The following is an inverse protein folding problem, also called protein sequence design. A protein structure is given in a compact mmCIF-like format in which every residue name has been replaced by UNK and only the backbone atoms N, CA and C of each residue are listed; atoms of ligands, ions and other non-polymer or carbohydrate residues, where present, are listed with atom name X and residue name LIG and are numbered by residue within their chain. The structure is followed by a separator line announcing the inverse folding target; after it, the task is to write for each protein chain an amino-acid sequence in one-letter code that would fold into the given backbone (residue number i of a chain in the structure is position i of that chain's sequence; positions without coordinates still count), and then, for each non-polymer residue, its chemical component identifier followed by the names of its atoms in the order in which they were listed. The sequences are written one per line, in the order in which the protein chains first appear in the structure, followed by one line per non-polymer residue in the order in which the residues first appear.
data_IF_419769280693
#
_entry.id   IF_419769280693
#
_cell.length_a   1.000
_cell.length_b   1.000
_cell.length_c   1.000
_cell.angle_alpha   90.00
_cell.angle_beta   90.00
_cell.angle_gamma   90.00
#
_symmetry.space_group_name_H-M   'P 1'
#
loop_
_entity.id
_entity.type
_entity.pdbx_description
1 polymer ?
#
# COMPACT_ATOMS: atom_id res chain seq x y z
N UNK A 1 -13.25 21.99 5.62
CA UNK A 1 -12.83 20.42 5.25
C UNK A 1 -14.48 19.83 4.51
N UNK A 2 -14.10 19.41 3.09
CA UNK A 2 -15.11 18.88 2.04
C UNK A 2 -15.82 18.01 2.68
N UNK A 3 -16.91 17.53 2.69
CA UNK A 3 -18.03 16.46 3.08
C UNK A 3 -18.71 16.00 1.91
N UNK A 4 -18.34 14.77 1.54
CA UNK A 4 -18.80 14.16 0.69
C UNK A 4 -19.72 12.93 1.06
N UNK A 5 -21.16 12.67 0.70
CA UNK A 5 -22.18 11.86 0.92
C UNK A 5 -21.59 10.54 -0.06
N UNK A 6 -21.73 9.21 0.75
CA UNK A 6 -21.52 7.98 0.21
C UNK A 6 -23.04 7.31 0.55
N UNK A 7 -23.41 6.69 -0.57
CA UNK A 7 -24.33 5.91 -0.23
C UNK A 7 -24.30 4.81 -1.21
N UNK A 8 -24.24 3.47 0.40
CA UNK A 8 -23.80 1.94 -0.10
C UNK A 8 -25.30 0.77 -0.78
N UNK A 9 -25.24 0.22 -1.30
CA UNK A 9 -26.18 -1.29 -1.08
C UNK A 9 -25.11 -1.82 0.21
N UNK A 10 -25.69 -2.01 1.16
CA UNK A 10 -25.37 -3.41 1.78
C UNK A 10 -26.70 -4.56 2.49
N UNK A 11 -26.37 -5.67 2.36
CA UNK A 11 -27.46 -6.74 2.90
C UNK A 11 -28.37 -5.86 4.23
N UNK A 12 -29.41 -5.98 4.51
CA UNK A 12 -30.25 -5.46 5.91
C UNK A 12 -30.10 -6.25 7.02
N UNK A 13 -29.79 -7.31 7.25
CA UNK A 13 -28.92 -8.26 8.19
C UNK A 13 -28.06 -8.15 8.80
N UNK A 14 -26.83 -7.58 7.83
CA UNK A 14 -25.77 -7.04 8.39
C UNK A 14 -25.81 -5.44 8.88
N UNK A 15 -26.85 -4.74 8.50
CA UNK A 15 -26.75 -3.18 8.61
C UNK A 15 -27.36 -3.05 10.48
N UNK A 16 -28.13 -3.87 10.57
CA UNK A 16 -28.48 -4.26 12.28
C UNK A 16 -27.47 -4.40 12.76
N UNK A 17 -26.61 -5.44 12.95
CA UNK A 17 -26.00 -6.02 13.63
C UNK A 17 -24.66 -4.87 13.11
N UNK A 18 -24.10 -4.22 12.41
CA UNK A 18 -22.91 -3.31 12.41
C UNK A 18 -23.66 -1.96 13.52
N UNK A 19 -24.71 -1.84 13.31
CA UNK A 19 -25.48 -0.57 14.13
C UNK A 19 -25.27 -0.89 15.48
N UNK A 20 -25.84 -2.04 15.99
CA UNK A 20 -25.27 -2.84 17.61
C UNK A 20 -23.86 -2.69 18.01
N UNK A 21 -23.15 -2.63 17.10
CA UNK A 21 -21.57 -2.88 17.03
C UNK A 21 -21.47 -1.55 17.16
N UNK A 22 -21.60 -0.24 16.60
CA UNK A 22 -20.73 1.07 17.03
C UNK A 22 -22.23 1.44 18.04
N UNK A 23 -22.85 0.89 18.60
CA UNK A 23 -23.65 1.46 19.50
C UNK A 23 -23.26 0.79 21.06
N UNK A 24 -22.62 -0.34 21.03
CA UNK A 24 -21.79 -0.85 21.90
C UNK A 24 -19.97 -0.18 22.16
N UNK A 25 -19.47 0.41 20.73
CA UNK A 25 -18.27 0.94 20.95
C UNK A 25 -18.61 2.56 20.90
N UNK A 26 -19.54 3.12 21.65
CA UNK A 26 -20.18 4.14 21.65
C UNK A 26 -19.89 5.54 20.30
N UNK A 27 -19.87 4.31 19.11
CA UNK A 27 -19.35 5.20 18.04
C UNK A 27 -20.64 5.02 16.85
N UNK A 28 -19.91 5.96 15.48
CA UNK A 28 -21.28 5.98 14.25
C UNK A 28 -20.69 4.66 13.58
N UNK A 29 -21.68 4.31 12.71
CA UNK A 29 -21.90 3.44 11.80
C UNK A 29 -21.02 4.52 10.51
N UNK A 30 -21.37 5.56 10.11
CA UNK A 30 -20.29 6.41 9.57
C UNK A 30 -18.88 6.33 9.73
N UNK A 31 -18.31 6.42 11.11
CA UNK A 31 -17.48 6.64 12.07
C UNK A 31 -16.49 5.13 11.66
N UNK A 32 -17.26 4.67 11.38
CA UNK A 32 -16.98 3.14 10.88
C UNK A 32 -16.17 2.80 9.68
N UNK A 33 -16.92 3.34 8.67
CA UNK A 33 -16.76 3.01 7.55
C UNK A 33 -15.66 4.23 6.95
N UNK A 34 -15.56 5.31 7.78
CA UNK A 34 -14.27 6.42 7.62
C UNK A 34 -13.11 5.93 8.01
N UNK A 35 -13.03 5.05 9.21
CA UNK A 35 -12.01 4.69 9.77
C UNK A 35 -11.23 2.85 8.70
N UNK A 36 -12.19 2.42 8.47
CA UNK A 36 -11.86 1.70 6.85
C UNK A 36 -11.89 2.11 5.61
N UNK A 37 -11.98 3.14 5.33
CA UNK A 37 -11.77 3.96 4.20
C UNK A 37 -10.07 4.64 4.80
N UNK A 38 -9.99 4.94 5.30
CA UNK A 38 -8.87 5.83 6.07
C UNK A 38 -7.54 4.83 5.83
N UNK A 39 -7.89 3.46 6.42
CA UNK A 39 -6.78 2.47 6.45
C UNK A 39 -6.69 1.76 4.95
N UNK A 40 -7.56 1.85 4.22
CA UNK A 40 -6.71 1.48 2.94
C UNK A 40 -6.07 2.63 2.06
N UNK A 41 -6.80 3.72 2.16
CA UNK A 41 -5.55 4.61 1.71
C UNK A 41 -4.57 4.99 2.71
N UNK A 42 -4.40 4.79 4.27
CA UNK A 42 -3.07 4.76 4.39
C UNK A 42 -2.24 3.35 3.99
N UNK A 43 -2.97 1.93 3.69
CA UNK A 43 -2.04 1.03 3.52
C UNK A 43 -1.40 1.83 2.02
N UNK A 44 -2.62 1.85 0.92
CA UNK A 44 -2.02 2.15 -0.33
C UNK A 44 -0.76 3.50 -0.13
N UNK A 45 -1.00 4.46 0.95
CA UNK A 45 0.67 5.21 0.67
C UNK A 45 1.52 4.87 1.67
N UNK A 46 1.86 3.42 1.76
CA UNK A 46 2.92 2.94 2.35
C UNK A 46 3.61 2.54 1.06
N UNK A 47 4.74 3.21 0.70
CA UNK A 47 5.75 3.36 -0.08
C UNK A 47 6.54 2.32 0.75
N UNK A 48 6.93 1.00 0.07
CA UNK A 48 8.37 0.92 0.46
C UNK A 48 9.10 1.82 1.36
N UNK A 49 9.81 1.12 2.50
CA UNK A 49 10.29 2.22 3.15
C UNK A 49 11.95 1.91 2.44
N UNK A 50 12.24 0.99 2.21
CA UNK A 50 13.12 1.32 1.25
C UNK A 50 13.03 1.99 0.12
N UNK A 51 12.26 2.13 -0.80
CA UNK A 51 12.12 2.75 -1.80
C UNK A 51 11.80 4.20 -1.35
N UNK A 52 11.81 4.69 -0.29
CA UNK A 52 10.91 5.95 0.47
C UNK A 52 12.59 6.56 0.61
N UNK A 53 13.38 5.91 1.44
CA UNK A 53 14.66 6.11 1.75
C UNK A 53 15.93 6.36 0.45
N UNK A 54 15.46 5.71 -0.60
CA UNK A 54 16.10 6.05 -1.92
C UNK A 54 15.89 6.69 -3.07
N UNK A 55 14.40 7.20 -2.91
CA UNK A 55 13.82 7.65 -3.61
C UNK A 55 14.46 9.21 -4.63
N UNK A 56 15.31 10.01 -3.56
CA UNK A 56 15.55 11.44 -3.83
C UNK A 56 17.51 11.31 -3.55
N UNK A 57 17.51 9.62 -3.45
CA UNK A 57 19.37 9.44 -3.52
C UNK A 57 20.11 9.45 -4.99
N UNK A 58 20.55 10.62 -5.25
CA UNK A 58 20.94 10.99 -6.38
C UNK A 58 22.59 9.69 -6.79
N UNK A 59 22.35 9.18 -7.74
CA UNK A 59 23.47 7.73 -7.86
C UNK A 59 24.74 8.50 -8.00
N UNK A 60 26.22 8.06 -7.05
CA UNK A 60 27.17 8.60 -7.63
C UNK A 60 27.90 8.61 -9.13
N UNK A 61 28.26 10.01 -9.60
CA UNK A 61 29.16 9.76 -10.88
C UNK A 61 29.83 8.57 -11.58
N UNK A 62 30.49 7.97 -10.39
CA UNK A 62 31.57 6.73 -10.81
C UNK A 62 30.63 5.48 -10.92
N UNK A 63 29.60 5.45 -10.42
CA UNK A 63 28.65 4.47 -9.95
C UNK A 63 28.06 4.29 -11.55
N UNK A 64 27.60 5.41 -12.11
CA UNK A 64 26.88 5.67 -13.51
C UNK A 64 27.73 5.30 -14.63
N UNK A 65 29.68 5.33 -14.23
CA UNK A 65 30.41 5.01 -15.32
C UNK A 65 30.39 3.47 -15.53
N UNK A 66 30.13 3.02 -14.28
CA UNK A 66 30.46 1.22 -14.41
C UNK A 66 28.99 0.53 -15.23
N UNK A 67 27.76 1.17 -15.74
CA UNK A 67 26.60 0.64 -16.02
C UNK A 67 26.74 0.35 -17.94
N UNK A 68 28.12 0.84 -18.20
CA UNK A 68 28.09 0.72 -19.59
C UNK A 68 29.23 -0.53 -19.55
N UNK A 69 29.92 -0.78 -18.50
CA UNK A 69 30.78 -1.59 -18.27
C UNK A 69 30.32 -2.70 -17.92
N UNK A 70 29.69 -3.31 -17.05
CA UNK A 70 28.67 -3.98 -16.15
C UNK A 70 27.71 -4.10 -17.23
N UNK A 71 27.66 -5.43 -17.66
CA UNK A 71 25.93 -5.33 -18.69
C UNK A 71 25.55 -6.26 -17.36
N UNK A 72 24.07 -5.03 -17.00
CA UNK A 72 22.78 -5.30 -15.87
C UNK A 72 22.27 -6.78 -16.97
N UNK A 73 22.26 -8.02 -16.29
CA UNK A 73 21.76 -9.24 -16.96
C UNK A 73 20.37 -9.03 -17.00
N UNK A 74 19.52 -7.99 -16.44
CA UNK A 74 18.32 -8.07 -16.52
C UNK A 74 17.79 -6.30 -15.88
N UNK A 75 18.03 -6.25 -17.16
CA UNK A 75 17.62 -4.24 -17.84
C UNK A 75 16.31 -3.82 -17.45
N UNK A 76 15.70 -4.52 -17.63
CA UNK A 76 14.14 -4.56 -17.70
C UNK A 76 13.01 -4.67 -15.99
N UNK A 77 14.11 -5.26 -15.65
CA UNK A 77 13.38 -6.01 -14.40
C UNK A 77 13.31 -4.76 -13.42
N UNK A 78 11.85 -4.71 -13.21
CA UNK A 78 12.09 -3.68 -11.91
C UNK A 78 12.69 -3.64 -10.53
N UNK A 79 12.77 -2.94 -9.53
CA UNK A 79 13.35 -3.39 -8.32
C UNK A 79 11.99 -4.37 -7.38
N UNK A 80 10.81 -4.17 -7.53
CA UNK A 80 9.78 -5.16 -7.50
C UNK A 80 9.66 -6.63 -7.73
N UNK A 81 9.93 -6.69 -9.21
CA UNK A 81 10.06 -7.96 -9.30
C UNK A 81 11.38 -8.77 -8.95
N UNK A 82 12.45 -8.28 -8.95
CA UNK A 82 14.11 -8.56 -8.01
C UNK A 82 13.36 -8.85 -6.52
N UNK A 83 12.76 -8.43 -6.01
CA UNK A 83 12.01 -8.13 -5.06
C UNK A 83 11.10 -9.95 -4.66
N UNK A 84 10.59 -9.29 -5.76
CA UNK A 84 9.73 -10.71 -5.52
C UNK A 84 10.50 -12.02 -5.96
N UNK A 85 11.19 -12.39 -6.93
CA UNK A 85 11.87 -13.35 -7.51
C UNK A 85 12.70 -13.84 -6.22
N UNK A 86 13.30 -12.53 -5.48
CA UNK A 86 14.42 -13.35 -4.57
C UNK A 86 13.18 -13.96 -3.24
N UNK A 87 12.11 -13.36 -2.77
CA UNK A 87 10.91 -14.05 -2.09
C UNK A 87 10.59 -15.22 -2.35
N UNK A 88 10.24 -15.50 -3.55
CA UNK A 88 10.12 -17.00 -4.35
C UNK A 88 10.90 -17.72 -3.85
N UNK A 89 12.43 -17.95 -4.61
CA UNK A 89 13.39 -18.53 -4.50
C UNK A 89 13.80 -19.12 -2.90
N UNK A 90 13.42 -17.89 -1.99
CA UNK A 90 14.05 -18.34 -0.75
C UNK A 90 13.00 -18.58 0.25
N UNK A 91 11.70 -18.34 0.26
CA UNK A 91 10.38 -18.95 0.54
C UNK A 91 9.19 -19.73 -0.08
N UNK A 92 9.54 -20.24 -1.25
CA UNK A 92 8.48 -20.65 -1.76
C UNK A 92 7.15 -20.30 -2.42
N UNK A 93 7.04 -19.02 -2.41
CA UNK A 93 5.61 -17.97 -1.90
C UNK A 93 5.57 -17.73 -3.36
#
# INVERSE_FOLDING_TARGET
MESTKLTLSVKADSLSLVKEYAKRQHTSVSKLVQEFLDGIAEQEKKDDPIKEKYKNVEIPEWIKQLTGIVKDPNPDMSYDDMKHEYFKEKYGI
#
